data_IF_083173097099
#
_entry.id   IF_083173097099
#
_cell.length_a   1.000
_cell.length_b   1.000
_cell.length_c   1.000
_cell.angle_alpha   90.00
_cell.angle_beta   90.00
_cell.angle_gamma   90.00
#
_symmetry.space_group_name_H-M   'P 1'
#
loop_
_entity.id
_entity.type
_entity.pdbx_description
1 polymer ?
#
# COMPACT_ATOMS: atom_id res chain seq x y z
N UNK A 1 55.57 11.44 -43.56
CA UNK A 1 54.27 12.00 -43.64
C UNK A 1 53.62 10.63 -42.46
N UNK A 2 53.81 10.62 -41.93
CA UNK A 2 53.28 9.16 -40.81
C UNK A 2 53.49 9.54 -39.19
N UNK A 3 53.00 11.06 -38.79
CA UNK A 3 52.39 11.64 -37.65
C UNK A 3 50.95 11.65 -37.19
N UNK A 4 50.36 11.34 -38.12
CA UNK A 4 48.69 11.63 -38.04
C UNK A 4 48.03 10.57 -37.73
N UNK A 5 48.49 9.28 -37.85
CA UNK A 5 47.48 8.27 -37.14
C UNK A 5 47.57 7.52 -36.01
N UNK A 6 48.41 8.04 -34.68
CA UNK A 6 48.62 7.97 -33.59
C UNK A 6 47.42 8.87 -32.81
N UNK A 7 47.08 9.95 -33.20
CA UNK A 7 46.95 10.72 -32.53
C UNK A 7 44.77 10.68 -32.84
N UNK A 8 44.61 10.16 -34.01
CA UNK A 8 43.08 10.12 -34.48
C UNK A 8 42.50 8.33 -33.67
N UNK A 9 43.64 7.75 -33.31
CA UNK A 9 43.40 6.21 -32.92
C UNK A 9 43.12 6.38 -31.14
N UNK A 10 44.16 7.07 -30.61
CA UNK A 10 43.64 7.95 -29.34
C UNK A 10 42.32 8.60 -28.80
N UNK A 11 41.88 9.21 -30.19
CA UNK A 11 40.84 10.40 -29.93
C UNK A 11 39.41 8.97 -30.01
N UNK A 12 39.52 8.42 -30.85
CA UNK A 12 38.69 7.44 -30.97
C UNK A 12 37.90 6.45 -30.15
N UNK A 13 39.18 5.90 -29.05
CA UNK A 13 39.25 5.39 -28.49
C UNK A 13 38.59 6.25 -26.97
N UNK A 14 39.15 7.32 -26.84
CA UNK A 14 38.63 8.33 -25.56
C UNK A 14 36.97 8.33 -25.91
N UNK A 15 36.74 8.59 -27.31
CA UNK A 15 34.84 8.56 -27.46
C UNK A 15 34.46 7.15 -27.65
N UNK A 16 34.79 6.09 -27.73
CA UNK A 16 34.07 5.24 -27.43
C UNK A 16 34.03 4.56 -26.13
N UNK A 17 35.05 5.00 -25.50
CA UNK A 17 35.29 5.20 -23.52
C UNK A 17 34.19 5.96 -23.05
N UNK A 18 33.99 6.68 -24.08
CA UNK A 18 33.39 7.72 -23.17
C UNK A 18 31.92 7.40 -23.55
N UNK A 19 31.73 6.89 -24.90
CA UNK A 19 30.18 7.13 -25.03
C UNK A 19 29.22 5.01 -24.17
N UNK A 20 30.81 4.20 -23.87
CA UNK A 20 30.24 3.63 -23.21
C UNK A 20 29.91 3.42 -21.98
N UNK A 21 30.79 4.48 -21.25
CA UNK A 21 30.41 5.45 -19.83
C UNK A 21 28.79 5.58 -19.40
N UNK A 22 28.54 6.61 -20.92
CA UNK A 22 27.39 7.15 -20.64
C UNK A 22 26.20 5.65 -20.85
N UNK A 23 26.65 4.88 -21.70
CA UNK A 23 25.61 3.85 -21.86
C UNK A 23 25.79 2.80 -20.64
N UNK A 24 26.25 3.16 -19.75
CA UNK A 24 26.88 2.33 -18.31
C UNK A 24 25.83 3.15 -17.41
N UNK A 25 25.63 4.50 -17.27
CA UNK A 25 24.93 5.37 -16.48
C UNK A 25 23.45 5.37 -15.99
N UNK A 26 22.98 3.61 -16.23
CA UNK A 26 21.10 4.17 -15.87
C UNK A 26 21.16 2.28 -15.35
N UNK A 27 21.66 2.06 -14.30
CA UNK A 27 21.41 1.01 -13.38
C UNK A 27 20.81 1.59 -11.95
N UNK A 28 19.72 2.75 -11.64
CA UNK A 28 19.21 2.46 -10.48
C UNK A 28 17.67 2.16 -11.12
N UNK A 29 17.05 1.29 -10.42
CA UNK A 29 15.71 0.87 -10.56
C UNK A 29 14.66 1.78 -10.60
N UNK A 30 14.65 2.61 -11.35
CA UNK A 30 13.58 3.80 -10.97
C UNK A 30 12.17 3.37 -10.74
N UNK A 31 11.50 3.41 -9.87
CA UNK A 31 10.03 3.28 -9.27
C UNK A 31 9.45 4.45 -9.54
N UNK A 32 8.18 4.25 -9.97
CA UNK A 32 7.41 5.46 -9.92
C UNK A 32 6.18 4.87 -9.10
N UNK A 33 6.13 5.63 -8.07
CA UNK A 33 5.52 5.42 -6.40
C UNK A 33 4.21 6.34 -6.39
N UNK A 34 3.27 5.61 -6.33
CA UNK A 34 1.86 6.39 -5.87
C UNK A 34 1.46 5.75 -4.24
N UNK A 35 0.83 6.49 -3.59
CA UNK A 35 0.23 6.50 -2.50
C UNK A 35 -0.65 7.18 -2.31
N UNK A 36 -1.61 6.84 -1.18
CA UNK A 36 -3.07 7.40 -1.17
C UNK A 36 -3.52 6.92 0.02
N UNK A 37 -4.28 7.72 0.63
CA UNK A 37 -5.35 7.43 1.62
C UNK A 37 -6.60 7.82 2.01
N UNK A 38 -7.67 7.02 2.46
CA UNK A 38 -8.96 7.30 2.60
C UNK A 38 -9.19 6.83 3.99
N UNK A 39 -10.42 7.48 4.15
CA UNK A 39 -11.61 7.13 6.13
C UNK A 39 -12.50 5.65 5.30
N UNK A 40 -11.72 4.67 6.48
CA UNK A 40 -12.63 3.44 6.35
C UNK A 40 -13.65 3.16 7.39
N UNK A 41 -13.82 4.12 8.49
CA UNK A 41 -14.37 4.41 9.88
C UNK A 41 -15.88 3.90 9.09
N UNK A 42 -16.34 2.59 9.91
CA UNK A 42 -17.52 2.36 10.00
C UNK A 42 -18.16 2.94 10.69
N UNK A 43 -19.56 2.02 11.38
CA UNK A 43 -20.37 2.82 12.22
C UNK A 43 -20.04 3.15 13.55
N UNK A 44 -19.83 4.53 14.36
CA UNK A 44 -19.81 4.72 15.27
C UNK A 44 -20.48 4.41 16.91
N UNK A 45 -21.15 3.58 16.39
CA UNK A 45 -22.37 3.65 17.50
C UNK A 45 -23.36 2.02 17.93
N UNK A 46 -23.53 1.78 18.37
CA UNK A 46 -24.16 0.08 18.57
C UNK A 46 -23.92 -1.34 17.49
N UNK A 47 -22.73 -0.99 16.94
CA UNK A 47 -22.21 -2.19 16.27
C UNK A 47 -21.15 -3.14 17.38
N UNK A 48 -21.69 -4.31 17.22
CA UNK A 48 -20.27 -5.08 17.74
C UNK A 48 -19.26 -4.58 17.50
N UNK A 49 -17.89 -5.06 18.01
CA UNK A 49 -16.40 -4.38 17.70
C UNK A 49 -15.76 -6.08 17.50
N UNK A 50 -14.80 -6.20 16.65
CA UNK A 50 -14.92 -6.71 15.79
C UNK A 50 -13.01 -7.64 16.67
N UNK A 51 -12.57 -8.39 16.83
CA UNK A 51 -11.43 -8.92 17.52
C UNK A 51 -11.61 -9.52 18.98
N UNK A 52 -12.32 -9.31 19.94
CA UNK A 52 -12.38 -10.01 21.34
C UNK A 52 -13.63 -10.76 21.25
N UNK A 53 -14.23 -11.50 20.23
CA UNK A 53 -15.56 -11.93 19.99
C UNK A 53 -16.46 -11.64 21.52
N UNK A 54 -16.02 -10.17 21.96
CA UNK A 54 -17.58 -10.21 23.46
C UNK A 54 -18.19 -9.63 22.57
N UNK A 55 -19.72 -10.17 23.01
CA UNK A 55 -20.78 -9.42 23.16
C UNK A 55 -21.70 -8.38 23.14
N UNK A 56 -20.67 -8.13 24.70
CA UNK A 56 -20.97 -6.47 24.83
C UNK A 56 -20.07 -5.57 24.92
N UNK A 57 -19.42 -5.65 24.05
CA UNK A 57 -18.18 -4.74 22.94
C UNK A 57 -18.84 -3.97 21.92
N UNK A 58 -19.68 -3.03 22.11
CA UNK A 58 -20.26 -2.42 21.14
C UNK A 58 -19.74 -1.09 21.09
N UNK A 59 -19.11 -0.93 19.76
CA UNK A 59 -19.06 1.13 19.19
C UNK A 59 -19.96 1.82 20.06
N UNK A 60 -19.04 2.72 20.90
CA UNK A 60 -20.10 3.88 21.56
C UNK A 60 -19.15 5.41 21.22
N UNK A 61 -18.37 5.59 19.77
CA UNK A 61 -17.85 7.05 19.62
C UNK A 61 -16.36 6.50 18.81
N UNK A 62 -15.78 7.61 18.56
CA UNK A 62 -14.72 7.18 17.70
C UNK A 62 -13.66 7.97 18.42
N UNK A 63 -12.41 7.20 18.61
CA UNK A 63 -11.05 7.56 19.56
C UNK A 63 -9.85 7.95 18.53
N UNK A 64 -9.52 7.25 17.19
CA UNK A 64 -9.52 7.69 16.09
C UNK A 64 -10.06 7.31 14.93
N UNK A 65 -9.89 7.64 13.84
CA UNK A 65 -10.75 6.96 12.72
C UNK A 65 -9.66 6.10 11.16
N UNK A 66 -10.39 5.54 11.53
CA UNK A 66 -9.85 4.03 10.40
C UNK A 66 -9.12 4.48 9.03
N UNK A 67 -8.28 3.99 8.69
CA UNK A 67 -7.94 4.41 6.91
C UNK A 67 -7.72 3.13 6.77
N UNK A 68 -7.56 3.60 5.00
CA UNK A 68 -6.95 2.76 4.58
C UNK A 68 -5.97 3.52 3.41
N UNK A 69 -4.70 2.84 4.12
CA UNK A 69 -3.43 3.25 3.46
C UNK A 69 -3.07 2.17 2.20
N UNK A 70 -2.86 3.27 1.14
CA UNK A 70 -2.64 1.98 -0.98
C UNK A 70 -1.77 2.66 -1.16
N UNK A 71 -0.07 1.92 -1.84
CA UNK A 71 0.65 1.77 -1.99
C UNK A 71 0.90 0.78 -3.52
N UNK A 72 1.04 2.04 -4.66
CA UNK A 72 1.36 1.60 -5.47
C UNK A 72 2.54 1.94 -6.11
N UNK A 73 3.68 0.40 -6.15
CA UNK A 73 4.59 0.37 -7.29
C UNK A 73 4.75 -0.05 -8.43
N UNK A 74 5.71 0.46 -9.47
CA UNK A 74 5.25 0.50 -10.74
C UNK A 74 7.06 0.46 -11.09
N UNK A 75 7.57 -0.66 -12.07
CA UNK A 75 8.44 -0.12 -12.19
C UNK A 75 8.93 -0.27 -14.11
N UNK A 76 7.70 -0.01 -14.59
CA UNK A 76 7.60 0.28 -16.10
C UNK A 76 6.82 -0.96 -16.76
N UNK A 77 7.22 -2.33 -16.49
CA UNK A 77 6.79 -3.00 -16.65
C UNK A 77 5.48 -4.05 -16.08
N UNK A 78 5.53 -3.92 -14.96
CA UNK A 78 5.02 -4.59 -14.08
C UNK A 78 4.38 -3.79 -12.62
N UNK A 79 3.03 -3.69 -11.86
CA UNK A 79 2.56 -2.45 -11.09
C UNK A 79 1.81 -3.74 -10.22
N UNK A 80 1.81 -3.40 -8.72
CA UNK A 80 1.97 -3.58 -7.38
C UNK A 80 1.15 -2.38 -7.16
N UNK A 81 0.11 -3.42 -6.05
CA UNK A 81 -0.73 -2.58 -5.41
C UNK A 81 -1.00 -3.24 -4.21
N UNK A 82 -0.15 -2.67 -2.84
CA UNK A 82 -0.55 -3.00 -1.67
C UNK A 82 -1.01 -1.98 -0.53
N UNK A 83 -1.80 -2.56 -0.12
CA UNK A 83 -3.13 -1.79 0.82
C UNK A 83 -2.96 -2.36 2.37
N UNK A 84 -2.77 -1.45 3.36
CA UNK A 84 -3.00 -1.47 4.42
C UNK A 84 -4.25 -0.74 5.28
N UNK A 85 -4.84 -1.63 5.53
CA UNK A 85 -6.09 -1.23 5.94
C UNK A 85 -6.13 -1.22 8.06
N UNK A 86 -6.67 0.21 8.25
CA UNK A 86 -6.83 -0.46 9.77
C UNK A 86 -8.43 -1.05 10.37
N UNK A 87 -8.22 -2.15 10.00
CA UNK A 87 -9.46 -3.16 10.32
C UNK A 87 -9.07 -4.36 11.23
N UNK A 88 -10.08 -5.33 11.76
CA UNK A 88 -9.10 -6.72 12.65
C UNK A 88 -8.79 -7.62 11.70
N UNK A 89 -9.62 -8.11 10.57
CA UNK A 89 -8.98 -8.70 9.42
C UNK A 89 -9.88 -8.58 8.02
N UNK A 90 -9.20 -8.82 7.02
CA UNK A 90 -9.79 -8.61 5.87
C UNK A 90 -10.31 -9.50 5.42
N UNK A 91 -11.36 -9.55 5.24
CA UNK A 91 -12.58 -10.27 4.39
C UNK A 91 -12.25 -10.66 3.03
N UNK A 92 -12.81 -12.61 2.63
CA UNK A 92 -12.35 -12.82 1.28
C UNK A 92 -13.64 -12.01 0.28
N UNK A 93 -14.79 -11.35 1.08
CA UNK A 93 -15.80 -10.60 0.08
C UNK A 93 -15.42 -9.46 0.03
N UNK A 94 -14.64 -8.39 0.88
CA UNK A 94 -13.91 -7.14 0.60
C UNK A 94 -12.67 -7.33 -0.50
N UNK A 95 -12.02 -8.53 -0.29
CA UNK A 95 -10.96 -8.37 -1.35
C UNK A 95 -11.49 -8.74 -2.55
N UNK A 96 -12.28 -9.51 -3.39
CA UNK A 96 -13.29 -9.76 -4.35
C UNK A 96 -14.04 -8.38 -4.60
N UNK A 97 -14.53 -8.00 -3.96
CA UNK A 97 -15.58 -6.41 -4.27
C UNK A 97 -14.62 -5.56 -4.76
N UNK A 98 -13.27 -5.42 -4.04
CA UNK A 98 -12.16 -4.29 -4.30
C UNK A 98 -11.59 -4.76 -5.57
N UNK A 99 -11.46 -5.82 -6.06
CA UNK A 99 -10.60 -6.38 -7.13
C UNK A 99 -11.64 -6.07 -8.63
N UNK A 100 -12.72 -6.39 -8.29
CA UNK A 100 -13.74 -6.29 -9.35
C UNK A 100 -14.24 -5.17 -9.28
N UNK A 101 -14.47 -4.25 -8.35
CA UNK A 101 -13.87 -2.92 -8.75
C UNK A 101 -12.98 -2.25 -9.44
N UNK A 102 -11.73 -2.88 -8.91
CA UNK A 102 -10.58 -2.35 -9.96
C UNK A 102 -10.80 -2.54 -10.88
N UNK A 103 -11.09 -3.79 -11.71
CA UNK A 103 -10.99 -4.21 -12.99
C UNK A 103 -12.00 -3.29 -13.41
N UNK A 104 -13.21 -3.18 -12.72
CA UNK A 104 -14.52 -2.59 -13.71
C UNK A 104 -14.04 -0.96 -14.02
N UNK A 105 -13.13 -0.05 -13.17
CA UNK A 105 -12.52 1.14 -13.59
C UNK A 105 -11.24 1.58 -14.02
N UNK A 106 -10.23 0.29 -13.79
CA UNK A 106 -8.82 -0.05 -15.17
C UNK A 106 -8.49 -0.69 -16.01
N UNK A 107 -9.82 -1.62 -16.36
CA UNK A 107 -9.43 -2.78 -17.08
C UNK A 107 -8.73 -3.79 -16.23
N UNK A 108 -7.60 -4.04 -17.19
CA UNK A 108 -6.97 -5.83 -16.96
C UNK A 108 -5.55 -4.96 -15.97
N UNK A 109 -5.54 -3.65 -15.73
CA UNK A 109 -4.37 -3.19 -14.59
C UNK A 109 -4.02 -3.82 -13.43
N UNK A 110 -5.21 -3.70 -12.88
CA UNK A 110 -5.29 -4.74 -11.67
C UNK A 110 -5.68 -6.03 -11.45
N UNK A 111 -5.24 -7.26 -11.04
CA UNK A 111 -6.43 -8.33 -10.78
C UNK A 111 -5.78 -9.06 -9.32
N UNK A 112 -5.87 -10.24 -9.37
CA UNK A 112 -5.57 -10.77 -8.33
C UNK A 112 -4.37 -11.15 -8.17
N UNK A 113 -3.47 -11.14 -9.40
CA UNK A 113 -2.41 -11.71 -9.11
C UNK A 113 -0.81 -10.19 -8.52
N UNK A 114 -1.11 -9.10 -8.36
CA UNK A 114 -0.94 -7.89 -8.38
C UNK A 114 -1.47 -7.23 -7.30
N UNK A 115 -2.25 -7.27 -6.57
CA UNK A 115 -3.19 -6.82 -5.69
C UNK A 115 -3.50 -7.46 -4.13
N UNK A 116 -2.43 -6.58 -3.42
CA UNK A 116 -2.83 -7.43 -1.74
C UNK A 116 -3.44 -6.69 -0.93
N UNK A 117 -4.07 -7.10 -0.14
CA UNK A 117 -4.86 -6.30 1.41
C UNK A 117 -4.38 -6.89 2.63
N UNK A 118 -3.81 -6.01 3.45
CA UNK A 118 -3.44 -6.66 4.81
C UNK A 118 -4.02 -5.67 5.57
N UNK A 119 -4.84 -6.20 6.81
CA UNK A 119 -5.02 -5.41 7.67
C UNK A 119 -3.86 -5.42 8.89
N UNK A 120 -4.05 -4.26 9.58
CA UNK A 120 -3.21 -3.82 11.18
C UNK A 120 -3.59 -5.03 12.14
N UNK A 121 -4.68 -5.51 12.09
CA UNK A 121 -5.58 -6.33 13.39
C UNK A 121 -5.81 -6.29 14.18
N UNK A 122 -6.40 -4.88 14.31
CA UNK A 122 -6.84 -3.26 15.63
C UNK A 122 -8.52 -4.41 15.85
N UNK A 123 -8.04 -4.76 16.90
CA UNK A 123 -9.41 -5.26 17.68
C UNK A 123 -10.53 -3.94 17.88
N UNK A 124 -10.21 -2.42 17.52
CA UNK A 124 -10.72 -1.66 17.98
C UNK A 124 -12.00 -0.82 16.81
N UNK A 125 -12.61 -1.75 16.20
CA UNK A 125 -13.11 -1.69 15.14
C UNK A 125 -14.48 -2.35 14.84
N UNK A 126 -15.42 -1.81 14.19
CA UNK A 126 -17.10 -2.29 13.95
C UNK A 126 -16.49 -3.31 13.65
N UNK A 127 -17.32 -5.03 13.96
CA UNK A 127 -17.38 -5.93 12.86
C UNK A 127 -18.56 -5.82 11.58
N UNK A 128 -19.12 -6.56 11.68
CA UNK A 128 -20.38 -6.82 10.36
C UNK A 128 -19.73 -7.27 8.65
N UNK A 129 -18.40 -7.60 9.04
CA UNK A 129 -17.66 -7.56 7.23
C UNK A 129 -17.33 -9.05 7.04
N UNK A 130 -17.27 -10.16 7.84
CA UNK A 130 -16.99 -10.97 7.20
C UNK A 130 -17.94 -12.04 6.96
N UNK A 131 -17.60 -12.63 5.63
CA UNK A 131 -19.20 -13.58 5.32
C UNK A 131 -19.31 -14.89 5.93
N UNK A 132 -18.09 -15.41 6.38
CA UNK A 132 -18.25 -16.51 7.25
C UNK A 132 -18.84 -16.57 8.45
N UNK A 133 -18.88 -15.33 9.25
CA UNK A 133 -19.69 -15.18 10.12
C UNK A 133 -20.67 -14.41 10.28
N UNK A 134 -21.85 -15.54 10.78
CA UNK A 134 -23.69 -15.22 10.68
C UNK A 134 -23.75 -13.89 11.29
N UNK A 135 -23.19 -13.77 12.76
CA UNK A 135 -23.30 -12.48 13.50
C UNK A 135 -23.01 -11.36 12.74
N UNK A 136 -23.06 -10.98 11.94
CA UNK A 136 -22.24 -9.74 10.85
C UNK A 136 -22.98 -9.41 9.61
N UNK A 137 -24.27 -9.78 9.22
CA UNK A 137 -24.90 -9.47 8.21
C UNK A 137 -25.81 -8.17 8.20
N UNK A 138 -25.12 -7.16 8.65
CA UNK A 138 -26.07 -5.59 8.53
C UNK A 138 -26.16 -4.91 7.37
N UNK A 139 -25.04 -5.30 6.50
CA UNK A 139 -24.25 -4.58 5.37
C UNK A 139 -23.36 -3.88 5.44
N UNK A 140 -23.06 -3.61 7.00
CA UNK A 140 -21.58 -2.48 7.41
C UNK A 140 -20.62 -2.81 6.51
N UNK A 141 -19.60 -4.23 5.66
CA UNK A 141 -19.05 -4.33 5.09
C UNK A 141 -19.04 -3.45 3.34
N UNK A 142 -20.81 -2.89 3.11
CA UNK A 142 -20.82 -1.83 1.75
C UNK A 142 -19.83 -0.64 2.11
N UNK A 143 -20.45 -0.73 3.08
CA UNK A 143 -19.70 0.97 3.57
C UNK A 143 -17.87 0.76 3.00
N UNK A 144 -17.30 -0.12 4.07
CA UNK A 144 -15.88 -0.39 4.40
C UNK A 144 -15.39 -1.05 2.67
N UNK A 145 -16.03 -1.67 1.94
CA UNK A 145 -15.74 -1.95 0.27
C UNK A 145 -15.21 -0.69 -0.19
N UNK A 146 -16.49 -0.26 -0.38
CA UNK A 146 -16.50 1.30 -0.92
C UNK A 146 -15.74 1.97 -0.57
N UNK A 147 -15.33 2.42 0.78
CA UNK A 147 -14.60 3.12 1.19
C UNK A 147 -12.85 2.57 1.23
N UNK A 148 -12.95 1.49 0.91
CA UNK A 148 -11.74 0.91 0.66
C UNK A 148 -11.01 1.29 -0.93
N UNK A 149 -12.29 1.22 -1.80
CA UNK A 149 -12.40 1.46 -3.17
C UNK A 149 -12.32 3.39 -3.28
N UNK A 150 -12.89 3.64 -2.75
CA UNK A 150 -12.54 5.46 -2.70
C UNK A 150 -11.64 6.22 -2.34
N UNK A 151 -10.51 5.50 -1.48
CA UNK A 151 -9.13 5.45 -1.04
C UNK A 151 -7.89 5.37 -2.08
N UNK A 152 -8.50 4.10 -2.52
CA UNK A 152 -8.00 3.56 -4.18
C UNK A 152 -8.44 4.92 -5.33
N UNK A 153 -9.73 5.23 -5.44
CA UNK A 153 -9.50 6.46 -6.50
C UNK A 153 -9.35 7.23 -6.19
N UNK A 154 -8.55 8.00 -4.37
CA UNK A 154 -7.47 9.11 -4.65
C UNK A 154 -6.39 9.05 -5.02
N UNK A 155 -5.65 7.44 -5.05
CA UNK A 155 -4.55 6.84 -6.02
C UNK A 155 -4.38 6.71 -7.17
N UNK A 156 -5.70 6.77 -7.95
CA UNK A 156 -5.37 6.83 -9.19
C UNK A 156 -5.43 8.23 -9.82
N UNK A 157 -6.38 9.50 -8.89
CA UNK A 157 -6.99 10.28 -9.70
C UNK A 157 -5.24 11.21 -9.21
N UNK A 158 -4.48 10.92 -8.55
CA UNK A 158 -3.02 11.02 -8.42
C UNK A 158 -2.24 10.61 -9.66
N UNK A 159 -2.18 11.25 -10.50
CA UNK A 159 -1.70 10.40 -11.82
C UNK A 159 -0.44 10.41 -10.99
N UNK A 160 0.77 9.18 -11.00
CA UNK A 160 1.94 8.91 -10.62
C UNK A 160 2.59 9.81 -12.10
N UNK A 161 2.08 11.16 -12.51
CA UNK A 161 2.62 11.89 -14.35
C UNK A 161 2.37 13.38 -13.78
N UNK A 162 1.49 13.54 -12.43
CA UNK A 162 1.14 15.39 -12.82
C UNK A 162 2.36 16.08 -11.71
N UNK A 163 3.53 15.75 -11.29
CA UNK A 163 4.67 16.21 -11.37
C UNK A 163 5.19 15.29 -11.55
N UNK A 164 6.63 15.72 -12.58
CA UNK A 164 7.56 15.25 -12.90
C UNK A 164 8.36 13.54 -11.98
N UNK A 165 7.86 12.38 -12.13
CA UNK A 165 8.08 11.90 -11.95
C UNK A 165 9.60 11.62 -11.31
N UNK A 166 9.94 11.77 -10.14
CA UNK A 166 11.19 11.96 -9.95
C UNK A 166 11.60 10.41 -9.26
N UNK A 167 12.78 9.97 -10.41
CA UNK A 167 13.26 8.48 -10.10
C UNK A 167 13.18 8.28 -8.56
N UNK A 168 12.18 8.01 -7.99
CA UNK A 168 12.18 7.16 -6.72
C UNK A 168 12.83 6.07 -6.42
N UNK A 169 13.80 6.09 -5.47
CA UNK A 169 14.30 4.74 -4.56
C UNK A 169 13.31 4.25 -3.83
N UNK A 170 13.72 2.96 -3.64
CA UNK A 170 12.29 2.18 -2.78
C UNK A 170 14.12 1.56 -1.46
N UNK A 171 13.95 1.89 -0.18
CA UNK A 171 14.98 1.70 0.55
C UNK A 171 14.38 0.92 1.58
N UNK A 172 14.97 -0.60 1.56
CA UNK A 172 14.50 -1.40 2.80
C UNK A 172 15.60 -1.22 4.35
N UNK A 173 15.19 -1.07 5.13
CA UNK A 173 15.78 -1.33 6.67
C UNK A 173 14.99 -2.21 7.55
N UNK A 174 15.63 -2.83 8.25
CA UNK A 174 15.23 -3.55 9.56
C UNK A 174 16.05 -3.80 10.34
N UNK A 175 15.66 -3.85 11.73
CA UNK A 175 16.11 -3.27 13.17
C UNK A 175 15.33 -4.39 13.95
N UNK A 176 15.46 -4.72 15.07
CA UNK A 176 14.61 -5.48 16.32
C UNK A 176 13.98 -4.72 17.11
N UNK A 177 13.51 -4.82 17.59
CA UNK A 177 12.35 -4.26 18.40
C UNK A 177 12.00 -5.12 19.34
N UNK A 178 12.65 -4.85 20.68
CA UNK A 178 13.09 -5.77 22.15
C UNK A 178 11.71 -4.89 22.88
N UNK A 179 10.74 -5.22 23.19
CA UNK A 179 9.92 -5.33 24.13
C UNK A 179 10.65 -5.40 25.33
N UNK A 180 10.71 -4.17 26.01
CA UNK A 180 10.63 -3.88 27.35
C UNK A 180 9.84 -4.26 28.34
N UNK A 181 9.41 -5.02 28.62
CA UNK A 181 7.93 -5.53 29.27
C UNK A 181 8.42 -4.23 30.86
N UNK A 182 7.88 -3.21 31.31
CA UNK A 182 8.30 -2.07 31.65
C UNK A 182 7.38 -2.85 32.41
N UNK A 183 7.18 -3.77 33.74
CA UNK A 183 6.32 -4.51 34.69
C UNK A 183 6.11 -3.10 35.62
N UNK A 184 5.30 -2.22 35.44
CA UNK A 184 4.78 -0.98 36.81
C UNK A 184 4.76 -1.96 38.37
N UNK A 185 5.36 -2.27 38.70
CA UNK A 185 5.25 -2.77 40.14
C UNK A 185 4.35 -1.65 40.43
N UNK A 186 3.08 -2.45 41.02
CA UNK A 186 1.78 -1.90 41.83
C UNK A 186 2.74 -1.27 42.71
N UNK A 187 2.57 0.39 42.66
CA UNK A 187 2.28 0.72 44.36
C UNK A 187 1.47 0.79 45.03
N UNK A 188 1.39 -0.20 45.65
CA UNK A 188 0.42 -0.58 46.92
C UNK A 188 0.35 0.86 47.69
N UNK A 189 -0.90 1.46 47.33
CA UNK A 189 -1.64 2.63 48.75
C UNK A 189 -1.62 1.69 49.49
#
# INVERSE_FOLDING_TARGET
>A
MLMGLSSQKTLFSVLATIFFCVAVAECGNVYKIGVGIADITGPAAEINMMGYAQLGQRTAGIHLRQFSRAFVVDDGKSRILFISIDAGMTSQVIYLEVVKALKEKYGSLYSEKNVCISSTHTHSGPGGFLQHFKECRDGAWKHTALATFFGMKAISTTPASTEVPLPTSIIQQRRELTMQLMWIRRCSF
#
